data_IF_357293893752
#
_entry.id   IF_357293893752
#
_cell.length_a   1.000
_cell.length_b   1.000
_cell.length_c   1.000
_cell.angle_alpha   90.00
_cell.angle_beta   90.00
_cell.angle_gamma   90.00
#
_symmetry.space_group_name_H-M   'P 1'
#
loop_
_entity.id
_entity.type
_entity.pdbx_description
1 polymer ?
#
# COMPACT_ATOMS: atom_id res chain seq x y z
N UNK A 1 -13.01 -11.53 8.97
CA UNK A 1 -11.66 -10.79 9.66
C UNK A 1 -10.89 -12.01 10.38
N UNK A 2 -11.89 -12.41 11.65
CA UNK A 2 -11.63 -12.36 12.98
C UNK A 2 -10.97 -13.88 13.15
N UNK A 3 -11.40 -15.24 11.79
CA UNK A 3 -10.63 -15.86 11.12
C UNK A 3 -9.31 -15.58 11.05
N UNK A 4 -9.11 -14.99 9.67
CA UNK A 4 -7.26 -14.89 9.18
C UNK A 4 -6.68 -14.01 10.35
N UNK A 5 -6.83 -13.42 10.97
CA UNK A 5 -6.13 -12.80 11.76
C UNK A 5 -5.68 -13.75 13.01
N UNK A 6 -6.17 -15.13 13.23
CA UNK A 6 -5.85 -16.73 13.97
C UNK A 6 -5.16 -17.33 13.16
N UNK A 7 -5.14 -16.93 11.35
CA UNK A 7 -4.31 -18.01 11.21
C UNK A 7 -2.66 -17.10 10.74
N UNK A 8 -2.96 -15.98 10.71
CA UNK A 8 -1.51 -15.04 10.27
C UNK A 8 -2.05 -13.42 10.31
N UNK A 9 -1.08 -11.96 10.56
CA UNK A 9 -1.14 -10.97 10.75
C UNK A 9 -1.59 -10.89 8.89
N UNK A 10 -2.98 -9.84 8.96
CA UNK A 10 -3.71 -9.84 7.12
C UNK A 10 -4.02 -8.63 6.87
N UNK A 11 -3.99 -8.51 6.13
CA UNK A 11 -4.32 -7.18 5.13
C UNK A 11 -5.55 -6.65 5.16
N UNK A 12 -6.11 -5.43 5.08
CA UNK A 12 -7.51 -4.65 5.08
C UNK A 12 -8.13 -5.30 3.81
N UNK A 13 -7.87 -6.06 2.78
CA UNK A 13 -8.36 -6.18 1.50
C UNK A 13 -9.85 -7.04 1.69
N UNK A 14 -10.45 -7.37 3.09
CA UNK A 14 -11.66 -7.81 3.23
C UNK A 14 -12.51 -6.61 3.32
N UNK A 15 -11.96 -5.20 4.06
CA UNK A 15 -12.97 -3.98 3.80
C UNK A 15 -13.02 -3.18 2.61
N UNK A 16 -14.10 -2.98 2.67
CA UNK A 16 -14.72 -1.52 1.99
C UNK A 16 -13.66 -0.43 2.19
N UNK A 17 -13.29 0.46 0.89
CA UNK A 17 -12.02 1.57 0.94
C UNK A 17 -10.94 1.63 1.48
N UNK A 18 -10.73 2.34 2.09
CA UNK A 18 -9.33 2.48 2.63
C UNK A 18 -9.64 2.16 4.23
N UNK A 19 -8.99 1.33 4.81
CA UNK A 19 -8.86 0.99 6.52
C UNK A 19 -7.52 1.41 6.86
N UNK A 20 -7.06 1.52 8.31
CA UNK A 20 -6.68 1.73 8.87
C UNK A 20 -6.29 1.03 9.92
N UNK A 21 -6.01 -0.01 10.34
CA UNK A 21 -6.21 -1.43 10.87
C UNK A 21 -5.31 -1.83 11.62
N UNK A 22 -5.54 -2.56 12.98
CA UNK A 22 -4.39 -3.26 13.85
C UNK A 22 -4.93 -4.86 12.59
N UNK A 23 -3.26 -5.24 12.10
CA UNK A 23 -3.46 -6.14 11.11
C UNK A 23 -3.07 -7.63 11.73
N UNK A 24 -2.89 -7.72 13.34
CA UNK A 24 -2.37 -8.60 14.15
C UNK A 24 -4.27 -8.84 15.08
N UNK A 25 -4.88 -7.93 15.34
CA UNK A 25 -6.42 -8.39 16.08
C UNK A 25 -7.32 -8.05 15.17
N UNK A 26 -7.16 -7.38 13.73
CA UNK A 26 -8.08 -6.57 12.96
C UNK A 26 -9.32 -6.12 13.30
N UNK A 27 -8.61 -5.13 14.34
CA UNK A 27 -9.44 -4.05 14.75
C UNK A 27 -9.20 -2.81 13.40
N UNK A 28 -10.11 -2.44 13.40
CA UNK A 28 -10.28 -1.23 12.17
C UNK A 28 -10.11 0.30 13.18
N UNK A 29 -9.59 1.15 12.74
CA UNK A 29 -9.38 2.39 13.74
C UNK A 29 -9.90 3.37 13.05
N UNK A 30 -9.92 3.26 11.49
CA UNK A 30 -10.71 4.30 10.81
C UNK A 30 -10.69 3.65 9.34
N UNK A 31 -11.53 4.38 8.48
CA UNK A 31 -12.10 3.70 7.49
C UNK A 31 -12.41 5.73 6.27
N UNK A 32 -11.81 5.45 5.57
CA UNK A 32 -11.63 6.83 4.13
C UNK A 32 -12.17 5.94 3.18
N UNK A 33 -12.34 7.15 2.49
CA UNK A 33 -12.95 7.00 0.65
C UNK A 33 -11.51 6.65 -0.02
N UNK A 34 -11.69 5.81 -1.23
CA UNK A 34 -10.60 5.51 -1.66
C UNK A 34 -10.42 6.60 -2.60
N UNK A 35 -9.32 7.31 -2.61
CA UNK A 35 -8.51 8.18 -3.43
C UNK A 35 -8.77 7.82 -5.02
N UNK A 36 -8.82 8.78 -6.10
CA UNK A 36 -9.13 8.50 -7.27
C UNK A 36 -7.56 8.42 -8.12
N UNK A 37 -6.96 7.72 -7.72
CA UNK A 37 -5.74 7.22 -8.15
C UNK A 37 -5.78 5.86 -9.43
N UNK A 38 -4.97 6.02 -9.79
CA UNK A 38 -4.35 4.61 -10.71
C UNK A 38 -2.77 4.37 -9.81
N UNK A 39 -2.33 2.85 -10.32
CA UNK A 39 -1.35 3.09 -9.94
C UNK A 39 -0.02 2.57 -10.98
N UNK A 40 1.14 2.90 -11.52
CA UNK A 40 1.81 2.15 -11.70
C UNK A 40 2.45 1.03 -10.93
N UNK A 41 2.75 -0.31 -11.06
CA UNK A 41 3.09 -1.40 -10.10
C UNK A 41 4.61 -1.80 -10.39
N UNK A 42 5.39 -1.95 -9.38
CA UNK A 42 7.02 -2.09 -9.57
C UNK A 42 7.48 -3.39 -8.58
N UNK A 43 8.07 -4.47 -8.95
CA UNK A 43 8.73 -5.01 -8.33
C UNK A 43 10.12 -5.03 -7.99
N UNK A 44 10.60 -4.71 -6.62
CA UNK A 44 12.03 -4.03 -6.51
C UNK A 44 12.80 -5.38 -6.78
N UNK A 45 12.49 -6.50 -5.87
CA UNK A 45 13.02 -7.87 -5.63
C UNK A 45 12.13 -9.19 -6.44
N UNK A 46 11.91 -8.72 -7.41
CA UNK A 46 10.60 -10.56 -7.70
C UNK A 46 11.77 -12.05 -7.39
N UNK A 47 12.63 -11.71 -6.47
CA UNK A 47 13.90 -13.09 -6.05
C UNK A 47 13.52 -13.20 -5.07
N UNK A 48 13.34 -12.39 -4.21
CA UNK A 48 12.86 -12.15 -3.13
C UNK A 48 11.50 -12.50 -2.30
N UNK A 49 11.52 -13.87 -1.70
CA UNK A 49 10.54 -14.30 -0.85
C UNK A 49 10.19 -14.05 -0.11
N UNK A 50 9.56 -13.06 0.79
CA UNK A 50 9.33 -12.60 2.08
C UNK A 50 8.75 -13.55 2.99
N UNK A 51 9.37 -13.80 3.55
CA UNK A 51 7.99 -14.40 4.88
C UNK A 51 7.41 -13.45 5.69
N UNK A 52 6.22 -13.38 5.82
CA UNK A 52 5.35 -12.69 6.24
C UNK A 52 4.94 -12.98 7.64
N UNK A 53 5.17 -14.17 8.47
CA UNK A 53 5.25 -14.93 9.66
C UNK A 53 6.74 -14.20 10.21
N UNK A 54 7.62 -14.24 9.85
CA UNK A 54 8.96 -14.10 10.25
C UNK A 54 9.15 -12.63 10.43
N UNK A 55 8.64 -12.58 9.33
CA UNK A 55 8.89 -10.39 9.37
C UNK A 55 8.09 -9.75 10.36
N UNK A 56 7.07 -10.54 10.66
CA UNK A 56 6.39 -10.01 11.71
C UNK A 56 7.20 -9.89 13.14
N UNK A 57 7.69 -11.31 13.33
CA UNK A 57 8.40 -11.23 14.55
C UNK A 57 9.83 -10.46 14.74
N UNK A 58 10.12 -10.27 13.33
CA UNK A 58 11.64 -9.27 12.96
C UNK A 58 11.58 -7.48 13.76
N UNK A 59 9.78 -7.61 12.77
CA UNK A 59 9.25 -6.09 13.33
C UNK A 59 8.92 -6.02 14.65
N UNK A 60 8.58 -6.81 15.61
CA UNK A 60 8.34 -6.76 16.84
C UNK A 60 9.55 -6.40 17.61
N UNK A 61 10.73 -6.89 17.00
CA UNK A 61 11.85 -6.86 17.67
C UNK A 61 12.77 -5.80 17.58
N UNK A 62 12.04 -4.91 16.39
CA UNK A 62 13.15 -3.84 15.69
C UNK A 62 11.99 -2.53 16.08
N UNK A 63 10.86 -2.93 16.16
CA UNK A 63 10.05 -1.43 16.49
C UNK A 63 10.36 -0.64 17.31
N UNK A 64 11.10 -1.32 18.82
CA UNK A 64 11.24 -0.56 19.55
C UNK A 64 12.71 0.09 19.91
N UNK A 65 13.30 -0.01 18.71
CA UNK A 65 14.11 0.52 18.34
C UNK A 65 14.66 1.95 17.33
N UNK A 66 13.26 1.75 16.47
CA UNK A 66 13.11 2.71 15.60
C UNK A 66 12.27 4.11 16.40
N UNK A 67 12.78 5.24 15.09
CA UNK A 67 11.86 6.73 15.91
C UNK A 67 10.87 6.36 15.97
N UNK A 68 9.93 7.39 17.09
CA UNK A 68 8.30 6.91 17.47
C UNK A 68 7.73 7.83 16.11
N UNK A 69 7.15 7.53 15.30
CA UNK A 69 6.16 7.74 14.14
C UNK A 69 4.77 8.57 14.72
N UNK A 70 4.50 9.53 14.00
CA UNK A 70 3.38 10.30 14.15
C UNK A 70 1.91 9.97 13.80
N UNK A 71 1.88 8.24 13.82
CA UNK A 71 0.90 7.79 13.04
C UNK A 71 -0.54 8.49 13.46
N UNK A 72 -0.86 8.57 14.56
CA UNK A 72 -2.07 9.99 14.63
C UNK A 72 -2.30 10.75 13.77
N UNK A 73 -0.92 11.58 13.92
CA UNK A 73 -0.95 12.66 12.34
C UNK A 73 -0.91 12.16 11.08
N UNK A 74 -0.28 11.20 10.71
CA UNK A 74 -0.77 10.30 9.41
C UNK A 74 -1.88 10.14 8.82
N UNK A 75 -2.59 9.56 10.11
CA UNK A 75 -3.64 9.07 9.40
C UNK A 75 -5.21 10.59 9.37
N UNK A 76 -5.22 11.35 10.35
CA UNK A 76 -5.71 12.91 10.10
C UNK A 76 -4.97 13.77 8.89
N UNK A 77 -3.60 13.54 8.35
CA UNK A 77 -3.26 13.98 6.70
C UNK A 77 -4.03 13.29 5.87
N UNK A 78 -3.88 11.88 5.98
CA UNK A 78 -4.83 11.17 4.94
C UNK A 78 -6.07 11.25 4.89
N UNK A 79 -6.69 11.60 6.01
CA UNK A 79 -8.29 11.82 5.80
C UNK A 79 -8.40 13.71 5.08
N UNK A 80 -7.89 14.31 4.89
CA UNK A 80 -7.86 15.43 4.61
C UNK A 80 -8.00 15.39 2.76
N UNK A 81 -8.28 14.53 1.96
CA UNK A 81 -8.16 14.80 0.52
C UNK A 81 -7.21 13.79 -0.10
N UNK A 82 -7.44 13.61 -1.43
CA UNK A 82 -6.84 12.98 -2.46
C UNK A 82 -4.80 13.80 -2.42
N UNK A 83 -4.71 14.61 -2.56
CA UNK A 83 -3.60 14.55 -2.45
C UNK A 83 -3.12 14.43 -0.80
N UNK A 84 -3.55 15.03 0.02
CA UNK A 84 -2.87 14.58 1.28
C UNK A 84 -2.95 13.21 1.58
N UNK A 85 -3.91 12.33 0.93
CA UNK A 85 -3.59 10.86 1.29
C UNK A 85 -2.24 10.71 0.43
N UNK A 86 -1.94 10.88 -0.65
CA UNK A 86 -1.00 10.35 -1.55
C UNK A 86 0.37 11.39 -0.55
N UNK A 87 0.25 12.14 -0.59
CA UNK A 87 1.25 12.52 0.44
C UNK A 87 1.55 12.07 2.12
N UNK A 88 0.40 11.04 2.59
CA UNK A 88 0.82 10.71 3.99
C UNK A 88 0.98 8.99 3.12
N UNK A 89 0.53 8.43 2.33
CA UNK A 89 0.72 7.01 1.76
C UNK A 89 2.55 7.47 1.67
N UNK A 90 3.18 8.24 0.80
CA UNK A 90 4.09 8.40 0.48
C UNK A 90 5.74 7.98 1.74
N UNK A 91 4.95 9.20 3.00
CA UNK A 91 5.31 9.06 4.15
C UNK A 91 5.80 7.82 4.88
N UNK A 92 4.48 7.09 5.05
CA UNK A 92 4.00 5.61 5.13
C UNK A 92 5.29 4.71 5.06
N UNK A 93 5.41 4.87 3.11
CA UNK A 93 6.43 4.24 2.46
C UNK A 93 7.89 4.55 2.57
N UNK A 94 8.26 5.95 3.13
CA UNK A 94 9.45 6.34 3.90
C UNK A 94 9.59 5.58 5.21
N UNK A 95 8.44 5.97 5.79
CA UNK A 95 9.05 4.55 7.41
C UNK A 95 8.84 3.26 7.18
N UNK A 96 8.32 2.80 6.14
CA UNK A 96 8.32 1.11 5.90
C UNK A 96 10.24 0.71 5.42
N UNK A 97 10.85 1.83 4.85
CA UNK A 97 12.00 1.61 4.29
C UNK A 97 13.08 1.66 5.72
N UNK A 98 12.41 1.81 6.50
CA UNK A 98 13.67 1.84 8.21
C UNK A 98 13.49 0.37 8.15
N UNK A 99 12.29 -0.24 8.16
CA UNK A 99 12.25 -1.75 8.45
C UNK A 99 12.35 -2.66 7.54
N UNK A 100 12.06 -2.62 6.19
CA UNK A 100 12.07 -3.44 5.11
C UNK A 100 12.75 -2.54 4.11
N UNK A 101 13.56 -2.40 3.84
CA UNK A 101 14.50 -1.41 2.34
C UNK A 101 14.10 -2.20 1.66
N UNK A 102 13.53 -2.00 0.62
CA UNK A 102 13.45 -1.88 -1.05
C UNK A 102 14.75 -1.77 -1.52
N UNK A 103 15.45 -2.41 -2.22
CA UNK A 103 15.41 -1.69 -3.88
C UNK A 103 15.38 -1.38 -4.44
N UNK A 104 16.01 0.14 -5.70
CA UNK A 104 15.61 1.02 -6.15
C UNK A 104 14.07 1.85 -5.37
N UNK A 105 14.02 1.87 -4.35
CA UNK A 105 13.46 3.02 -3.39
C UNK A 105 13.28 4.04 -4.27
N UNK A 106 14.69 5.01 -3.61
CA UNK A 106 15.14 6.19 -4.31
C UNK A 106 14.51 6.71 -5.93
N UNK A 107 15.20 5.71 -6.17
CA UNK A 107 15.06 5.36 -7.88
C UNK A 107 13.73 5.67 -8.84
N UNK A 108 12.88 4.88 -8.10
CA UNK A 108 11.67 4.89 -8.14
C UNK A 108 11.05 6.31 -7.83
N UNK A 109 11.08 6.64 -6.45
CA UNK A 109 10.85 8.09 -5.61
C UNK A 109 11.28 9.19 -6.77
N UNK A 110 12.37 9.15 -7.35
CA UNK A 110 12.49 10.44 -8.14
C UNK A 110 12.00 10.19 -9.13
N UNK A 111 11.82 9.13 -10.21
CA UNK A 111 11.45 8.60 -11.25
C UNK A 111 9.57 8.89 -11.50
N UNK A 112 8.96 9.01 -9.79
CA UNK A 112 7.64 9.60 -9.82
C UNK A 112 7.33 11.13 -9.64
N UNK A 113 8.64 11.29 -8.91
CA UNK A 113 8.97 12.77 -8.55
C UNK A 113 8.90 13.50 -10.15
N UNK A 114 9.78 13.38 -11.19
CA UNK A 114 9.56 13.61 -12.33
C UNK A 114 8.53 13.68 -13.17
N UNK A 115 7.50 12.85 -13.37
CA UNK A 115 6.33 12.32 -13.62
C UNK A 115 5.45 13.59 -12.94
N UNK A 116 5.93 14.30 -11.97
CA UNK A 116 4.81 14.80 -10.99
C UNK A 116 3.84 14.03 -10.28
N UNK A 117 4.14 12.84 -9.73
CA UNK A 117 3.31 11.84 -9.48
C UNK A 117 2.91 12.16 -8.03
N UNK A 118 1.44 12.07 -7.55
CA UNK A 118 0.92 12.44 -6.24
C UNK A 118 1.35 11.84 -5.29
N UNK A 119 2.34 10.60 -5.28
CA UNK A 119 3.02 10.07 -4.18
C UNK A 119 3.46 8.57 -4.38
N UNK A 120 3.46 7.59 -3.59
CA UNK A 120 4.17 6.30 -3.83
C UNK A 120 2.87 5.74 -2.53
N UNK A 121 2.80 4.63 -2.68
CA UNK A 121 2.77 3.09 -1.84
C UNK A 121 3.43 2.22 -2.07
N UNK A 122 3.74 1.65 -0.81
CA UNK A 122 4.60 0.37 -0.49
C UNK A 122 3.73 -0.84 -0.07
N UNK A 123 4.57 -1.61 0.06
CA UNK A 123 3.79 -3.28 0.46
C UNK A 123 4.99 -2.94 1.83
N UNK A 124 3.55 -3.47 2.82
CA UNK A 124 4.21 -3.56 4.26
C UNK A 124 5.22 -4.59 4.70
N UNK A 125 4.75 -5.59 4.05
CA UNK A 125 5.97 -7.13 3.93
C UNK A 125 6.52 -7.41 2.76
N UNK A 126 6.11 -6.75 1.67
CA UNK A 126 6.55 -7.80 0.51
C UNK A 126 7.34 -6.09 -0.43
N UNK A 127 7.87 -6.03 -1.60
CA UNK A 127 8.92 -5.84 -2.47
C UNK A 127 8.21 -4.80 -3.03
N UNK A 128 6.97 -4.82 -3.68
CA UNK A 128 6.30 -4.21 -4.63
C UNK A 128 6.06 -2.47 -3.94
N UNK A 129 5.97 -2.09 -5.14
CA UNK A 129 6.14 -0.05 -4.75
C UNK A 129 4.75 0.04 -6.22
N UNK A 130 4.23 1.32 -5.46
CA UNK A 130 3.49 1.51 -6.50
C UNK A 130 3.33 3.36 -6.56
N UNK A 131 3.59 3.21 -7.47
CA UNK A 131 3.34 5.13 -7.86
C UNK A 131 2.24 5.15 -8.22
N UNK A 132 1.50 6.46 -7.60
CA UNK A 132 0.48 6.78 -7.52
C UNK A 132 -0.01 7.95 -8.87
N UNK A 133 -0.78 7.72 -9.88
CA UNK A 133 -0.92 8.35 -10.86
C UNK A 133 -2.37 9.09 -11.11
N UNK A 134 -2.42 10.30 -11.35
CA UNK A 134 -3.86 10.84 -11.68
C UNK A 134 -4.41 9.55 -12.74
N UNK A 135 -5.60 9.82 -12.83
CA UNK A 135 -6.17 8.50 -14.10
C UNK A 135 -6.20 9.00 -15.58
N UNK A 136 -5.69 9.80 -15.36
CA UNK A 136 -5.46 10.03 -17.10
C UNK A 136 -3.48 9.68 -17.63
N UNK A 137 -3.00 9.62 -16.32
CA UNK A 137 -1.64 9.11 -16.81
C UNK A 137 -1.34 7.80 -17.62
N UNK A 138 -1.81 7.46 -18.50
CA UNK A 138 -1.61 6.28 -18.99
C UNK A 138 0.17 6.32 -19.52
N UNK A 139 0.45 7.55 -20.39
CA UNK A 139 1.63 7.90 -20.55
C UNK A 139 3.35 7.85 -19.53
N UNK A 140 2.68 8.87 -18.09
CA UNK A 140 3.55 8.15 -16.95
C UNK A 140 3.56 7.12 -16.66
N UNK A 141 2.72 5.85 -16.85
CA UNK A 141 3.16 4.52 -16.38
C UNK A 141 4.49 3.77 -17.52
N UNK A 142 4.19 4.36 -18.49
CA UNK A 142 4.78 4.13 -19.43
C UNK A 142 6.22 4.70 -19.69
N UNK A 143 6.19 6.21 -19.30
CA UNK A 143 7.47 6.85 -19.32
C UNK A 143 8.29 6.25 -17.85
N UNK A 144 7.76 5.75 -16.59
CA UNK A 144 8.21 5.18 -15.74
C UNK A 144 8.79 3.56 -16.11
N UNK A 145 8.19 3.27 -16.79
CA UNK A 145 8.95 1.76 -17.15
C UNK A 145 10.15 2.00 -17.82
N UNK A 146 9.93 3.18 -18.44
CA UNK A 146 11.02 3.13 -19.37
C UNK A 146 12.47 3.57 -18.44
N UNK A 147 12.06 4.41 -17.80
CA UNK A 147 13.58 4.94 -16.89
C UNK A 147 13.67 4.04 -15.76
N UNK A 148 13.14 2.74 -15.52
CA UNK A 148 13.52 1.78 -14.89
C UNK A 148 13.32 0.69 -15.42
N UNK A 149 14.61 0.76 -16.25
CA UNK A 149 14.37 -0.72 -16.77
C UNK A 149 14.97 -2.13 -16.19
N UNK A 150 15.73 -1.77 -14.93
CA UNK A 150 16.05 -3.22 -14.16
C UNK A 150 15.11 -3.02 -12.61
N UNK A 151 13.91 -2.60 -12.92
CA UNK A 151 12.87 -2.67 -11.83
C UNK A 151 11.77 -3.47 -12.44
N UNK A 152 11.26 -4.89 -12.50
CA UNK A 152 10.33 -5.23 -13.09
C UNK A 152 9.08 -4.95 -12.84
N UNK A 153 7.95 -3.96 -13.91
CA UNK A 153 7.04 -3.63 -13.47
C UNK A 153 6.36 -4.21 -13.64
N UNK A 154 5.02 -4.40 -13.08
CA UNK A 154 4.15 -5.38 -13.19
C UNK A 154 2.73 -5.38 -13.90
N UNK A 155 2.47 -3.89 -14.15
CA UNK A 155 1.58 -3.20 -14.94
C UNK A 155 0.59 -2.43 -13.90
N UNK A 156 -0.34 -1.34 -14.57
CA UNK A 156 -0.96 -0.52 -14.14
C UNK A 156 -2.26 -1.17 -13.60
N UNK A 157 -2.65 -0.84 -12.15
CA UNK A 157 -4.04 -0.97 -12.07
C UNK A 157 -4.83 0.48 -10.80
N UNK A 158 -5.91 0.25 -10.35
CA UNK A 158 -6.71 1.38 -10.04
C UNK A 158 -7.72 0.84 -8.71
N UNK A 159 -7.26 2.05 -7.98
CA UNK A 159 -7.69 2.04 -6.74
C UNK A 159 -9.17 1.68 -6.62
N UNK A 160 -9.79 1.20 -6.35
CA UNK A 160 -11.36 0.74 -6.31
C UNK A 160 -11.64 0.51 -4.57
N UNK A 161 -13.19 0.97 -4.26
CA UNK A 161 -14.21 0.92 -3.05
C UNK A 161 -13.98 -0.71 -3.15
N UNK A 162 -13.41 -1.46 -2.51
CA UNK A 162 -13.46 -2.91 -2.85
C UNK A 162 -14.16 -3.26 -1.50
N UNK A 163 -13.87 -4.31 -1.05
CA UNK A 163 -13.72 -5.41 -0.24
C UNK A 163 -14.48 -6.60 -0.68
N UNK A 164 -14.59 -8.02 0.39
CA UNK A 164 -15.59 -8.93 -0.13
C UNK A 164 -16.90 -8.93 -0.20
N UNK A 165 -17.52 -9.58 -1.41
CA UNK A 165 -19.00 -9.66 -1.12
C UNK A 165 -19.41 -10.81 -1.56
N UNK A 166 -20.46 -11.63 -1.22
CA UNK A 166 -20.41 -12.98 -1.37
C UNK A 166 -22.33 -12.25 -2.44
N UNK A 167 -22.03 -13.01 -3.84
CA UNK A 167 -23.30 -12.93 -4.74
C UNK A 167 -24.01 -14.22 -4.60
N UNK A 168 -25.10 -14.03 -4.04
CA UNK A 168 -26.07 -15.98 -4.50
C UNK A 168 -26.43 -15.86 -5.61
N UNK A 169 -26.77 -17.35 -6.07
CA UNK A 169 -27.17 -17.09 -7.59
C UNK A 169 -28.69 -16.58 -7.58
N UNK A 170 -29.50 -16.17 -7.13
CA UNK A 170 -30.96 -15.11 -6.69
C UNK A 170 -30.31 -13.59 -7.01
N UNK A 171 -29.05 -13.16 -7.13
CA UNK A 171 -28.45 -11.93 -7.02
C UNK A 171 -28.44 -11.46 -5.80
N UNK A 172 -28.92 -11.79 -4.59
CA UNK A 172 -28.81 -11.53 -3.53
C UNK A 172 -27.27 -10.97 -3.26
N UNK A 173 -26.89 -9.94 -2.23
CA UNK A 173 -25.31 -9.72 -2.23
C UNK A 173 -25.24 -9.42 -0.66
N UNK A 174 -24.31 -9.94 -0.34
CA UNK A 174 -23.69 -9.79 1.23
C UNK A 174 -21.98 -9.38 0.95
N UNK A 175 -21.94 -7.68 2.06
CA UNK A 175 -20.88 -7.28 2.32
C UNK A 175 -20.34 -8.13 3.18
N UNK A 176 -18.89 -8.36 3.29
CA UNK A 176 -18.78 -9.22 4.43
C UNK A 176 -17.43 -7.88 4.87
N UNK A 177 -17.35 -7.41 5.19
CA UNK A 177 -16.53 -6.25 5.98
C UNK A 177 -16.95 -5.72 7.02
#
# INVERSE_FOLDING_TARGET
>A
MRLAVQIEPTDATFFPGVVALDHTTGRVFQTFDPPPFSLALFDTDPQRCVDTVLFHEVWETRAGALPAHDWAGLLRTFGKGAQAAAAAATLSACWNEEILPKQHFEAIKAAADRVGAPGLVAAHSGTVIGVLLSRQAAKAAEWLQECLPHVAYLGSSRIISGGIFVEWPDGAKANFG
#
